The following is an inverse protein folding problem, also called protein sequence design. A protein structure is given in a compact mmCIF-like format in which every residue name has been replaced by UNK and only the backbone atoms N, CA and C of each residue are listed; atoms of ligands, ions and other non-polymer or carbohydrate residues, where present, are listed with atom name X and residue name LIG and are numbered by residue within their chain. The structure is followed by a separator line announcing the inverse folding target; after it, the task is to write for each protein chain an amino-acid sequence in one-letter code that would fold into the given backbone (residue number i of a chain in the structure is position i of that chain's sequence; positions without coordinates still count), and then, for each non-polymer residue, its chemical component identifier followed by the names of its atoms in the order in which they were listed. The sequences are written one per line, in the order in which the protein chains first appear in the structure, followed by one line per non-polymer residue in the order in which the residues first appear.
data_IF_581021994100
#
_entry.id   IF_581021994100
#
_cell.length_a   1.000
_cell.length_b   1.000
_cell.length_c   1.000
_cell.angle_alpha   90.00
_cell.angle_beta   90.00
_cell.angle_gamma   90.00
#
_symmetry.space_group_name_H-M   'P 1'
#
loop_
_entity.id
_entity.type
_entity.pdbx_description
1 polymer ?
#
# COMPACT_ATOMS: atom_id res chain seq x y z
N UNK A 1 -0.68 6.33 15.11
CA UNK A 1 0.32 6.78 15.39
C UNK A 1 1.69 6.81 16.51
N UNK A 2 0.91 6.20 17.28
CA UNK A 2 2.33 5.69 18.55
C UNK A 2 1.30 4.25 19.20
N UNK A 3 2.08 2.99 18.51
CA UNK A 3 2.19 2.05 18.92
C UNK A 3 3.07 1.63 19.54
N UNK A 4 4.22 2.88 19.53
CA UNK A 4 5.06 2.67 20.27
C UNK A 4 5.30 3.59 21.13
N UNK A 5 5.36 3.19 23.01
CA UNK A 5 5.73 4.00 23.76
C UNK A 5 6.65 5.40 23.83
N UNK A 6 7.73 5.23 22.82
CA UNK A 6 8.95 6.21 22.78
C UNK A 6 8.45 7.30 21.77
N UNK A 7 7.58 6.69 20.77
CA UNK A 7 7.40 7.53 19.82
C UNK A 7 5.94 8.20 20.55
N UNK A 8 5.27 7.75 21.30
CA UNK A 8 4.56 8.80 22.45
C UNK A 8 5.02 9.74 23.28
N UNK A 9 6.15 9.17 23.50
CA UNK A 9 6.51 9.82 24.76
C UNK A 9 6.97 11.33 23.54
N UNK A 10 7.91 11.35 22.60
CA UNK A 10 8.81 11.80 21.69
C UNK A 10 7.91 13.13 21.29
N UNK A 11 6.60 12.63 20.53
CA UNK A 11 5.31 13.80 20.35
C UNK A 11 5.12 14.61 21.74
N UNK A 12 4.83 13.95 22.93
CA UNK A 12 4.37 14.52 24.26
C UNK A 12 5.58 15.93 24.43
N UNK A 13 6.73 15.02 24.81
CA UNK A 13 8.01 16.02 24.57
C UNK A 13 7.74 17.37 23.70
N UNK A 14 7.83 16.99 22.43
CA UNK A 14 7.56 17.99 21.00
C UNK A 14 6.27 19.45 21.36
N UNK A 15 4.60 18.57 21.87
CA UNK A 15 3.79 19.54 22.29
C UNK A 15 4.09 20.20 23.47
N UNK A 16 4.56 20.04 24.31
CA UNK A 16 5.13 20.91 25.26
C UNK A 16 5.79 21.81 24.69
N UNK A 17 6.80 21.68 23.94
CA UNK A 17 7.94 22.96 23.81
C UNK A 17 7.31 23.65 22.05
N UNK A 18 6.38 23.44 21.40
CA UNK A 18 6.61 23.58 20.32
C UNK A 18 4.55 23.77 19.52
N UNK A 19 3.70 24.31 21.01
CA UNK A 19 2.47 24.17 20.69
C UNK A 19 2.08 25.73 20.03
N UNK A 20 1.36 25.36 18.69
CA UNK A 20 0.82 24.04 17.89
C UNK A 20 0.78 23.28 16.81
N UNK A 21 2.00 23.45 16.74
CA UNK A 21 2.18 22.80 14.98
C UNK A 21 3.32 21.11 15.59
N UNK A 22 2.00 20.38 15.46
CA UNK A 22 2.30 18.83 15.13
C UNK A 22 3.13 18.46 14.24
N UNK A 23 4.08 17.50 14.24
CA UNK A 23 5.00 16.81 12.97
C UNK A 23 4.21 16.41 11.99
N UNK A 24 4.19 16.62 11.07
CA UNK A 24 3.33 15.90 10.04
C UNK A 24 3.75 14.74 8.87
N UNK A 25 4.94 13.80 9.60
CA UNK A 25 5.60 12.38 9.53
C UNK A 25 6.23 11.92 10.59
N UNK A 26 6.32 10.79 10.51
CA UNK A 26 7.23 10.25 11.46
C UNK A 26 8.82 10.39 11.55
N UNK A 27 9.21 10.41 10.30
CA UNK A 27 10.63 10.96 10.40
C UNK A 27 10.61 12.66 10.88
N UNK A 28 9.82 13.11 10.69
CA UNK A 28 10.42 14.30 11.22
C UNK A 28 9.96 14.49 12.93
N UNK A 29 8.98 13.40 13.50
CA UNK A 29 9.19 13.16 14.89
C UNK A 29 10.91 12.89 15.61
N UNK A 30 11.57 12.20 14.70
CA UNK A 30 12.52 11.20 14.92
C UNK A 30 13.65 12.93 14.71
N UNK A 31 13.45 13.51 13.65
CA UNK A 31 14.64 14.65 13.59
C UNK A 31 14.01 15.97 14.74
N UNK A 32 13.14 16.11 15.26
CA UNK A 32 13.03 16.85 15.96
C UNK A 32 12.82 16.34 17.44
N UNK A 33 12.85 15.19 18.15
CA UNK A 33 13.15 14.45 18.87
C UNK A 33 14.78 14.57 18.66
N UNK A 34 15.99 14.40 18.12
CA UNK A 34 17.31 14.30 18.05
C UNK A 34 17.38 15.93 18.38
N UNK A 35 17.00 16.75 17.78
CA UNK A 35 17.19 18.25 17.82
C UNK A 35 17.28 19.05 19.12
N UNK A 36 16.04 18.04 19.79
CA UNK A 36 15.75 18.42 21.36
C UNK A 36 16.39 17.70 22.22
N UNK A 37 17.01 16.92 22.03
CA UNK A 37 18.52 16.27 22.49
C UNK A 37 19.27 16.85 22.40
N UNK A 38 20.21 17.26 21.16
CA UNK A 38 21.03 18.39 21.12
C UNK A 38 20.77 19.16 21.75
N UNK A 39 19.98 20.28 21.66
CA UNK A 39 19.84 21.43 22.25
C UNK A 39 19.71 21.14 23.93
N UNK A 40 19.33 20.04 24.26
CA UNK A 40 19.28 20.22 25.98
C UNK A 40 20.80 19.66 26.62
N UNK A 41 21.73 19.01 25.56
CA UNK A 41 22.99 18.63 25.64
C UNK A 41 23.58 20.20 25.25
N UNK A 42 23.26 21.12 24.72
CA UNK A 42 24.03 23.00 24.04
C UNK A 42 23.58 23.48 25.99
N UNK A 43 22.46 23.61 25.65
CA UNK A 43 21.78 24.39 27.55
C UNK A 43 22.55 23.83 28.68
N UNK A 44 23.20 22.68 28.71
CA UNK A 44 23.84 21.76 30.14
C UNK A 44 25.87 22.26 30.21
N UNK A 45 25.93 22.36 28.61
CA UNK A 45 27.44 22.99 28.73
C UNK A 45 27.72 24.28 28.48
N UNK A 46 26.66 25.14 27.82
CA UNK A 46 27.14 26.58 28.57
C UNK A 46 26.07 27.44 29.50
N UNK A 47 26.77 28.10 30.01
CA UNK A 47 26.23 29.12 31.63
C UNK A 47 25.08 30.26 30.00
N UNK A 48 23.70 30.23 30.20
CA UNK A 48 22.73 31.16 29.36
C UNK A 48 23.18 31.21 28.02
N UNK A 49 23.29 30.39 27.40
CA UNK A 49 23.37 30.48 25.66
C UNK A 49 22.82 29.49 24.88
N UNK A 50 21.44 29.75 24.84
CA UNK A 50 21.34 28.79 23.65
C UNK A 50 21.22 29.07 22.11
N UNK A 51 22.67 28.03 21.99
CA UNK A 51 22.36 27.75 20.94
C UNK A 51 21.73 27.04 19.92
N UNK A 52 20.97 27.64 19.25
CA UNK A 52 19.80 26.84 18.48
C UNK A 52 20.15 26.17 17.22
N UNK A 53 21.22 25.71 17.60
CA UNK A 53 22.06 25.34 16.28
C UNK A 53 21.41 23.64 15.56
N UNK A 54 21.33 24.01 14.04
CA UNK A 54 20.14 23.06 13.68
C UNK A 54 20.98 21.59 13.71
N UNK A 55 20.25 20.66 13.36
CA UNK A 55 20.70 19.12 13.30
C UNK A 55 21.48 18.87 12.29
N UNK A 56 21.39 19.87 11.18
CA UNK A 56 22.02 19.14 9.92
C UNK A 56 23.54 20.15 9.92
N UNK A 57 23.99 20.71 11.58
CA UNK A 57 25.09 20.84 11.79
C UNK A 57 25.95 19.47 12.08
N UNK A 58 25.55 18.58 12.39
CA UNK A 58 25.80 17.31 12.83
C UNK A 58 25.69 16.13 12.03
N UNK A 59 25.46 16.50 10.41
CA UNK A 59 24.30 15.83 9.26
C UNK A 59 25.93 15.30 9.25
N UNK A 60 27.23 15.38 8.72
CA UNK A 60 28.23 14.24 8.59
C UNK A 60 27.94 13.50 10.48
N UNK A 61 28.22 13.74 11.30
CA UNK A 61 28.72 12.71 12.02
C UNK A 61 27.24 11.75 12.72
N UNK A 62 26.09 12.12 12.16
CA UNK A 62 24.67 11.35 12.48
C UNK A 62 24.85 10.48 10.88
N UNK A 63 25.64 10.89 9.82
CA UNK A 63 25.81 9.81 8.71
C UNK A 63 27.02 8.76 8.87
N UNK A 64 27.95 8.72 9.99
CA UNK A 64 28.55 7.59 10.54
C UNK A 64 28.02 7.12 11.20
N UNK A 65 27.21 7.71 12.56
CA UNK A 65 26.03 6.94 13.01
C UNK A 65 25.36 6.09 12.39
N UNK A 66 24.38 6.64 11.31
CA UNK A 66 23.64 6.04 10.54
C UNK A 66 24.30 4.68 9.29
N UNK A 67 25.70 4.83 9.14
CA UNK A 67 26.25 3.93 8.44
C UNK A 67 26.46 2.69 9.67
N UNK A 68 26.88 2.99 10.80
CA UNK A 68 27.09 1.87 11.50
C UNK A 68 25.63 0.92 11.72
N UNK A 69 24.60 1.85 12.27
CA UNK A 69 23.23 1.47 12.11
C UNK A 69 22.61 0.55 10.90
N UNK A 70 22.93 0.97 9.83
CA UNK A 70 22.83 0.70 8.51
C UNK A 70 23.48 -0.80 8.47
N UNK A 71 24.86 -1.27 8.61
CA UNK A 71 25.65 -2.03 8.26
C UNK A 71 25.25 -2.97 9.31
N UNK A 72 24.93 -2.90 11.18
CA UNK A 72 24.18 -3.73 12.38
C UNK A 72 23.08 -4.03 11.67
N UNK A 73 21.90 -3.15 10.83
CA UNK A 73 20.81 -3.88 10.97
C UNK A 73 20.85 -5.01 9.68
N UNK A 74 21.46 -4.96 8.36
CA UNK A 74 22.15 -6.01 7.38
C UNK A 74 22.23 -7.06 7.89
N UNK A 75 23.33 -7.17 8.87
CA UNK A 75 23.88 -8.32 9.99
C UNK A 75 22.40 -8.60 11.20
N UNK A 76 21.29 -8.47 11.08
CA UNK A 76 20.46 -8.28 12.00
C UNK A 76 20.61 -8.43 13.45
N UNK A 77 21.72 -7.33 13.37
CA UNK A 77 22.09 -6.74 14.69
C UNK A 77 21.83 -5.29 15.33
N UNK A 78 21.19 -5.45 16.44
CA UNK A 78 20.28 -4.32 17.61
C UNK A 78 21.82 -3.09 18.10
N UNK A 79 22.54 -3.67 17.67
CA UNK A 79 24.08 -2.95 18.29
C UNK A 79 25.11 -3.45 17.50
N UNK A 80 26.39 -2.01 17.82
CA UNK A 80 27.30 -2.25 17.21
C UNK A 80 28.62 -2.24 18.01
N UNK A 81 30.08 -2.99 18.18
CA UNK A 81 30.99 -2.61 18.79
C UNK A 81 31.36 -1.25 18.93
N UNK A 82 31.85 -1.11 20.16
CA UNK A 82 32.08 0.36 21.03
C UNK A 82 33.74 0.82 19.86
N UNK A 83 33.93 -0.08 19.55
CA UNK A 83 35.59 0.32 18.57
C UNK A 83 35.11 0.73 17.36
N UNK A 84 34.14 0.50 16.58
CA UNK A 84 33.54 1.11 15.76
C UNK A 84 33.25 2.47 15.51
N UNK A 85 32.84 2.63 17.13
CA UNK A 85 32.06 3.99 17.48
C UNK A 85 33.15 5.14 17.00
N UNK A 86 32.28 6.84 16.18
CA UNK A 86 32.63 7.34 15.48
C UNK A 86 33.50 8.43 16.59
N UNK A 87 34.83 8.65 16.32
CA UNK A 87 35.75 9.42 17.82
C UNK A 87 35.08 10.92 17.44
N UNK A 88 34.12 11.60 18.27
CA UNK A 88 33.48 12.83 17.91
C UNK A 88 32.94 13.37 19.10
N UNK A 89 32.62 14.65 19.35
CA UNK A 89 31.83 15.63 20.32
C UNK A 89 30.40 14.82 20.62
N UNK A 90 29.58 15.17 19.16
CA UNK A 90 28.40 14.33 19.40
C UNK A 90 27.88 12.85 20.38
N UNK A 91 28.85 12.56 20.08
CA UNK A 91 28.69 11.14 20.40
C UNK A 91 29.18 10.69 21.67
N UNK A 92 29.76 11.04 22.40
CA UNK A 92 30.02 11.52 24.01
C UNK A 92 29.06 11.99 24.49
N UNK A 93 28.46 12.97 23.92
CA UNK A 93 27.13 13.50 23.90
C UNK A 93 26.09 12.85 23.90
N UNK A 94 25.48 11.89 22.93
CA UNK A 94 24.58 11.51 22.95
C UNK A 94 24.49 10.10 23.94
N UNK A 95 25.74 9.40 24.27
CA UNK A 95 25.82 8.21 25.24
C UNK A 95 25.27 9.40 26.44
N UNK A 96 25.68 10.19 26.64
CA UNK A 96 25.39 10.95 28.22
C UNK A 96 24.02 11.42 28.32
N UNK A 97 23.47 11.64 26.88
CA UNK A 97 21.73 12.28 27.31
C UNK A 97 21.21 10.85 27.21
N UNK A 98 21.82 9.51 26.87
CA UNK A 98 20.91 7.91 26.91
C UNK A 98 20.53 7.47 25.80
N UNK A 99 21.08 8.72 24.34
CA UNK A 99 20.23 7.96 23.42
C UNK A 99 21.11 6.83 23.28
N UNK A 100 22.19 6.43 23.43
CA UNK A 100 23.03 5.15 23.40
C UNK A 100 23.25 4.16 24.74
N UNK A 101 22.56 2.89 24.74
CA UNK A 101 23.06 2.54 26.41
C UNK A 101 24.91 1.73 25.94
N UNK A 102 26.04 1.98 26.25
CA UNK A 102 27.00 1.56 26.62
C UNK A 102 27.17 0.65 27.39
N UNK A 103 27.20 -1.10 26.96
CA UNK A 103 27.16 -2.24 28.19
C UNK A 103 28.41 -3.11 27.72
N UNK A 104 29.32 -3.86 28.86
CA UNK A 104 29.81 -4.95 28.54
C UNK A 104 29.18 -6.06 27.74
N UNK A 105 29.93 -6.65 26.61
CA UNK A 105 29.67 -7.64 26.23
C UNK A 105 29.05 -9.21 27.40
N UNK A 106 29.61 -8.96 28.02
CA UNK A 106 29.75 -9.93 29.29
C UNK A 106 30.76 -9.70 30.48
N UNK A 107 30.20 -10.33 31.26
CA UNK A 107 31.39 -10.28 32.88
C UNK A 107 32.81 -10.43 32.85
N UNK A 108 32.95 -11.58 31.71
CA UNK A 108 34.37 -11.99 31.13
C UNK A 108 34.71 -11.29 29.89
N UNK A 109 34.15 -10.72 29.08
CA UNK A 109 34.44 -10.11 28.15
C UNK A 109 34.86 -7.98 28.19
N UNK A 110 36.19 -7.89 28.14
CA UNK A 110 35.74 -6.22 28.13
C UNK A 110 35.52 -5.49 26.91
N UNK A 111 35.06 -6.45 25.83
CA UNK A 111 34.49 -5.20 25.15
C UNK A 111 33.03 -4.59 25.37
N UNK A 112 33.07 -3.61 24.66
CA UNK A 112 32.13 -2.33 25.36
C UNK A 112 31.31 -2.66 23.66
N UNK A 113 29.90 -3.02 23.84
CA UNK A 113 28.57 -3.19 23.03
C UNK A 113 27.88 -1.49 23.01
N UNK A 114 27.58 -0.89 22.07
CA UNK A 114 26.69 0.20 22.07
C UNK A 114 25.31 0.01 21.74
N UNK A 115 23.97 -0.04 22.71
CA UNK A 115 22.90 -0.18 21.78
C UNK A 115 22.11 0.90 21.52
N UNK A 116 21.30 0.85 20.70
CA UNK A 116 20.39 2.27 20.09
C UNK A 116 19.47 2.22 21.73
N UNK A 117 18.80 3.59 21.81
CA UNK A 117 17.62 3.48 22.30
C UNK A 117 16.21 2.57 22.27
N UNK A 118 16.28 2.39 20.49
CA UNK A 118 15.12 1.46 20.38
C UNK A 118 15.40 1.24 19.12
N UNK A 119 14.99 -0.21 18.15
CA UNK A 119 15.16 -0.62 17.23
C UNK A 119 14.73 0.89 15.77
N UNK A 120 13.73 1.47 16.30
CA UNK A 120 13.28 2.52 15.13
C UNK A 120 14.21 3.91 15.20
N UNK A 121 15.12 3.79 16.16
CA UNK A 121 16.06 5.04 16.00
C UNK A 121 17.17 4.37 15.17
N UNK A 122 17.79 3.13 15.38
CA UNK A 122 18.33 2.67 14.56
C UNK A 122 18.24 2.77 13.10
N UNK A 123 16.68 2.07 12.62
CA UNK A 123 16.37 2.00 11.31
C UNK A 123 16.34 4.03 11.07
N UNK A 124 15.85 4.54 11.57
CA UNK A 124 15.46 6.04 11.00
C UNK A 124 17.11 6.50 11.10
N UNK A 125 17.83 6.16 11.73
CA UNK A 125 19.68 6.64 11.57
C UNK A 125 20.12 5.82 10.26
N UNK A 126 19.89 4.59 10.20
CA UNK A 126 20.31 4.21 8.55
C UNK A 126 19.43 4.59 7.49
N UNK A 127 18.32 4.77 7.80
CA UNK A 127 17.65 5.83 6.58
C UNK A 127 18.33 7.59 6.58
N UNK A 128 18.90 7.84 7.30
CA UNK A 128 19.57 9.30 7.38
C UNK A 128 20.57 9.14 6.57
N UNK A 129 21.34 7.89 6.76
CA UNK A 129 22.81 8.09 5.98
C UNK A 129 22.71 7.62 4.95
N UNK A 130 21.42 6.92 4.68
CA UNK A 130 20.94 6.53 3.15
C UNK A 130 20.87 7.84 2.08
N UNK A 131 19.63 8.49 2.79
CA UNK A 131 19.82 9.85 2.15
C UNK A 131 20.46 11.08 1.86
N UNK A 132 21.39 11.24 2.91
CA UNK A 132 22.80 11.88 2.89
C UNK A 132 23.91 11.35 1.55
N UNK A 133 23.84 9.57 1.78
CA UNK A 133 24.83 9.41 0.58
C UNK A 133 24.22 9.72 -1.01
N UNK A 134 22.91 9.80 -0.74
CA UNK A 134 22.14 9.76 -2.01
C UNK A 134 22.60 11.24 -2.65
N UNK A 135 22.57 12.61 -1.79
CA UNK A 135 22.58 13.81 -1.92
C UNK A 135 24.16 14.39 -2.39
N UNK A 136 25.16 13.57 -1.55
CA UNK A 136 26.26 13.55 -1.91
C UNK A 136 27.10 12.66 -3.35
N UNK A 137 26.28 11.47 -3.12
CA UNK A 137 26.70 10.85 -4.30
C UNK A 137 25.83 10.26 -6.20
N UNK A 138 25.02 11.44 -5.99
CA UNK A 138 24.09 11.47 -7.38
C UNK A 138 24.07 10.98 -8.26
N UNK A 139 25.28 10.37 -9.06
CA UNK A 139 25.52 9.37 -9.67
C UNK A 139 26.68 8.25 -9.78
N UNK A 140 26.68 7.97 -8.45
CA UNK A 140 27.50 6.64 -7.67
C UNK A 140 26.10 5.72 -6.81
N UNK A 141 25.37 5.83 -7.34
CA UNK A 141 24.12 5.13 -5.83
C UNK A 141 24.63 3.20 -6.43
N UNK A 142 25.33 2.47 -6.30
CA UNK A 142 25.80 0.99 -5.94
C UNK A 142 25.41 0.61 -4.88
N UNK A 143 26.44 1.29 -4.05
CA UNK A 143 27.28 0.44 -2.76
C UNK A 143 26.16 0.28 -1.96
N UNK A 144 25.04 1.00 -1.32
CA UNK A 144 24.70 0.36 0.08
C UNK A 144 23.32 -0.42 -0.84
N UNK A 145 22.79 -0.29 -2.15
CA UNK A 145 21.86 -1.09 -2.61
C UNK A 145 22.54 -2.46 -2.65
N UNK A 146 23.42 -3.22 -3.18
CA UNK A 146 24.35 -4.08 -3.01
C UNK A 146 23.96 -4.60 -1.99
N UNK A 147 24.30 -4.31 -0.71
CA UNK A 147 23.70 -4.78 0.51
C UNK A 147 22.28 -5.28 0.58
N UNK A 148 21.67 -4.85 -0.07
CA UNK A 148 20.01 -5.14 0.14
C UNK A 148 19.38 -5.93 -1.01
N UNK A 149 20.59 -6.52 -1.74
CA UNK A 149 19.96 -7.22 -3.56
C UNK A 149 19.42 -8.53 -3.43
N UNK A 150 18.99 -8.73 -2.30
CA UNK A 150 17.46 -10.03 -2.66
C UNK A 150 16.29 -9.19 -1.99
N UNK A 151 15.38 -9.46 -1.94
CA UNK A 151 13.67 -9.14 -1.17
C UNK A 151 13.85 -9.70 0.00
N UNK A 152 14.11 -10.81 0.52
CA UNK A 152 14.43 -11.33 1.85
C UNK A 152 15.73 -10.28 3.04
N UNK A 153 16.23 -9.50 1.82
CA UNK A 153 17.44 -8.82 2.64
C UNK A 153 16.58 -7.00 2.85
N UNK A 154 15.99 -6.97 1.67
CA UNK A 154 14.99 -5.48 1.64
C UNK A 154 13.89 -5.85 2.40
N UNK A 155 13.15 -6.51 2.61
CA UNK A 155 12.50 -7.25 3.31
C UNK A 155 12.88 -6.72 5.01
N UNK A 156 13.94 -7.10 5.68
CA UNK A 156 14.33 -6.66 6.55
C UNK A 156 14.60 -5.51 6.77
N UNK A 157 15.08 -4.76 5.56
CA UNK A 157 15.26 -3.29 5.59
C UNK A 157 13.81 -2.41 5.54
N UNK A 158 12.69 -2.79 5.67
CA UNK A 158 11.49 -2.41 5.27
C UNK A 158 11.36 -0.97 6.22
N UNK A 159 11.57 -0.79 7.24
CA UNK A 159 11.20 0.26 7.80
C UNK A 159 12.76 1.31 7.78
N UNK A 160 13.40 1.25 7.20
CA UNK A 160 14.75 1.83 6.80
C UNK A 160 14.29 2.49 5.44
N UNK A 161 13.51 1.65 4.18
CA UNK A 161 13.20 2.03 3.46
C UNK A 161 11.76 3.23 3.19
N UNK A 162 10.74 2.49 4.57
CA UNK A 162 10.12 3.65 4.39
C UNK A 162 10.50 4.98 4.95
N UNK A 163 11.36 5.20 5.85
CA UNK A 163 12.28 6.34 6.48
C UNK A 163 12.60 7.14 5.25
N UNK A 164 13.22 6.22 4.49
CA UNK A 164 14.01 6.86 3.38
C UNK A 164 13.40 7.56 1.97
N UNK A 165 12.17 7.21 2.04
CA UNK A 165 10.65 7.60 1.37
C UNK A 165 9.95 8.57 1.98
N UNK A 166 9.61 8.44 3.68
CA UNK A 166 9.90 10.24 4.32
C UNK A 166 10.15 11.03 4.35
N UNK A 167 11.59 10.97 4.59
CA UNK A 167 13.01 12.18 4.66
C UNK A 167 13.23 12.84 3.54
N UNK A 168 13.43 11.85 2.02
CA UNK A 168 13.54 12.64 0.89
C UNK A 168 12.99 11.85 -0.23
N UNK A 169 12.41 13.14 -1.00
CA UNK A 169 11.52 12.70 -2.80
C UNK A 169 11.92 12.10 -3.48
N UNK A 170 13.12 12.90 -3.14
CA UNK A 170 14.60 12.69 -4.28
C UNK A 170 14.73 11.45 -4.38
N UNK A 171 14.86 10.88 -3.35
CA UNK A 171 15.12 9.24 -2.40
C UNK A 171 14.38 8.27 -3.21
N UNK A 172 12.93 8.18 -3.74
CA UNK A 172 11.98 7.55 -3.99
C UNK A 172 12.05 7.21 -5.22
N UNK A 173 12.78 8.01 -6.21
CA UNK A 173 12.82 6.89 -7.79
C UNK A 173 13.90 5.96 -7.30
N UNK A 174 14.87 6.10 -6.44
CA UNK A 174 15.91 5.41 -6.36
C UNK A 174 15.70 4.05 -5.35
N UNK A 175 14.78 4.31 -4.38
CA UNK A 175 14.09 2.70 -3.89
C UNK A 175 13.01 2.08 -4.82
N UNK A 176 12.43 3.02 -5.64
CA UNK A 176 11.91 1.84 -6.49
C UNK A 176 12.51 1.88 -7.60
N UNK A 177 13.61 2.11 -8.29
CA UNK A 177 15.00 1.52 -8.95
C UNK A 177 15.20 0.17 -8.32
N UNK A 178 15.84 0.48 -7.13
CA UNK A 178 16.25 -1.05 -6.03
C UNK A 178 15.15 -2.08 -6.27
N UNK A 179 13.79 -1.54 -5.65
CA UNK A 179 13.17 -2.43 -5.45
C UNK A 179 11.96 -3.55 -6.84
N UNK A 180 12.42 -2.64 -7.94
CA UNK A 180 12.30 -2.81 -9.16
C UNK A 180 13.05 -4.16 -9.55
N UNK A 181 14.48 -3.98 -9.62
CA UNK A 181 15.43 -4.73 -9.78
C UNK A 181 15.72 -5.68 -8.76
N UNK A 182 15.43 -5.77 -7.31
CA UNK A 182 14.95 -7.19 -6.52
C UNK A 182 13.48 -7.89 -7.43
N UNK A 183 12.79 -7.01 -7.68
CA UNK A 183 11.22 -7.62 -7.94
C UNK A 183 11.68 -8.26 -9.34
N UNK A 184 12.40 -7.70 -10.66
CA UNK A 184 12.68 -8.63 -11.83
C UNK A 184 13.54 -9.67 -11.57
N UNK A 185 14.55 -9.32 -10.63
CA UNK A 185 15.76 -10.40 -10.76
C UNK A 185 15.27 -11.92 -9.95
N UNK A 186 14.24 -11.66 -9.12
CA UNK A 186 13.50 -12.86 -8.39
C UNK A 186 12.01 -12.91 -8.37
N UNK A 187 11.71 -12.35 -9.75
CA UNK A 187 10.05 -12.86 -10.44
C UNK A 187 9.49 -12.46 -9.67
N UNK A 188 9.48 -11.69 -8.34
CA UNK A 188 8.33 -10.89 -7.99
C UNK A 188 7.20 -10.15 -8.47
N UNK A 189 7.53 -9.66 -9.78
CA UNK A 189 6.66 -9.26 -10.49
C UNK A 189 6.24 -9.69 -11.35
N UNK A 190 6.18 -11.26 -11.79
CA UNK A 190 5.73 -12.22 -12.24
C UNK A 190 4.19 -12.66 -12.27
N UNK A 191 3.22 -12.56 -11.95
CA UNK A 191 1.96 -12.29 -11.52
C UNK A 191 1.03 -13.72 -12.67
N UNK A 192 0.77 -14.52 -12.14
CA UNK A 192 0.14 -15.78 -12.49
C UNK A 192 -0.92 -15.56 -12.49
N UNK A 193 -1.84 -15.12 -12.20
CA UNK A 193 -3.43 -14.71 -12.61
C UNK A 193 -4.29 -15.85 -13.00
N UNK A 194 -5.08 -16.20 -12.42
CA UNK A 194 -6.42 -17.48 -13.32
C UNK A 194 -7.38 -16.93 -13.73
N UNK A 195 -8.26 -17.69 -14.26
CA UNK A 195 -9.48 -17.31 -14.83
C UNK A 195 -10.51 -16.35 -13.78
N UNK A 196 -10.40 -16.55 -12.42
CA UNK A 196 -10.80 -15.49 -11.64
C UNK A 196 -9.61 -15.14 -10.61
N UNK A 197 -8.95 -13.87 -11.09
CA UNK A 197 -7.63 -13.23 -10.43
C UNK A 197 -8.28 -13.59 -8.98
N UNK A 198 -6.91 -13.38 -8.22
CA UNK A 198 -7.41 -13.20 -6.67
C UNK A 198 -5.95 -13.18 -6.22
N UNK A 199 -6.30 -12.54 -4.90
CA UNK A 199 -4.40 -12.09 -4.00
C UNK A 199 -4.11 -13.41 -3.65
N UNK A 200 -5.08 -14.79 -3.58
CA UNK A 200 -4.27 -16.08 -3.01
C UNK A 200 -3.49 -16.75 -4.59
N UNK A 201 -3.85 -16.05 -5.64
CA UNK A 201 -2.80 -16.23 -6.69
C UNK A 201 -1.14 -16.10 -7.00
N UNK A 202 -1.80 -15.09 -5.42
CA UNK A 202 0.07 -14.65 -5.42
C UNK A 202 1.17 -15.67 -4.54
N UNK A 203 2.27 -15.47 -5.00
CA UNK A 203 2.83 -16.01 -3.58
C UNK A 203 2.50 -15.12 -2.31
N UNK A 204 3.57 -15.95 -1.50
CA UNK A 204 3.69 -15.14 -0.06
C UNK A 204 4.40 -14.07 -0.40
N UNK A 205 5.83 -14.03 -1.10
CA UNK A 205 6.92 -13.21 -1.29
C UNK A 205 6.33 -12.01 -2.44
N UNK A 206 5.67 -12.26 -3.25
CA UNK A 206 5.17 -11.34 -4.25
C UNK A 206 3.67 -10.62 -3.52
N UNK A 207 3.12 -10.61 -2.51
CA UNK A 207 2.47 -10.57 -1.70
C UNK A 207 2.86 -9.44 -0.79
N UNK A 208 3.89 -9.91 -0.01
CA UNK A 208 4.82 -8.74 0.69
C UNK A 208 5.78 -8.00 0.25
N UNK A 209 6.10 -8.40 -1.11
CA UNK A 209 6.72 -7.25 -2.01
C UNK A 209 5.89 -5.96 -2.17
N UNK A 210 4.78 -6.75 -2.89
CA UNK A 210 3.67 -5.80 -3.01
C UNK A 210 3.26 -4.72 -1.98
N UNK A 211 3.14 -4.71 -0.84
CA UNK A 211 2.75 -4.51 0.30
C UNK A 211 3.99 -3.65 0.68
N UNK A 212 5.06 -4.20 0.25
CA UNK A 212 6.57 -2.87 0.88
C UNK A 212 6.41 -1.86 0.09
N UNK A 213 6.35 -2.51 -1.12
CA UNK A 213 6.24 -1.06 -2.41
C UNK A 213 4.94 0.22 -2.01
N UNK A 214 3.85 -0.68 -1.50
CA UNK A 214 3.06 0.19 -1.24
C UNK A 214 2.65 1.10 0.25
N UNK A 215 3.76 0.48 1.31
CA UNK A 215 4.23 1.21 2.36
C UNK A 215 5.06 2.54 1.91
N UNK A 216 5.96 2.15 0.89
CA UNK A 216 7.00 2.97 0.83
C UNK A 216 6.40 4.60 -0.13
N UNK A 217 5.11 3.95 -1.22
CA UNK A 217 4.34 5.48 -1.67
C UNK A 217 3.68 5.77 -0.36
N UNK A 218 3.52 5.20 0.51
CA UNK A 218 2.85 6.18 1.69
C UNK A 218 2.97 6.56 2.18
N UNK A 219 4.72 6.26 2.72
CA UNK A 219 5.46 7.52 3.25
C UNK A 219 6.17 8.46 2.62
N UNK A 220 5.72 8.15 1.47
CA UNK A 220 6.25 9.45 0.71
C UNK A 220 5.10 10.72 1.11
N UNK A 221 5.73 11.98 1.04
CA UNK A 221 4.81 13.29 1.97
C UNK A 221 3.70 13.36 0.60
N UNK A 222 2.48 13.61 0.90
CA UNK A 222 1.61 13.99 0.12
C UNK A 222 1.27 14.24 -1.09
N UNK A 223 1.90 15.59 -1.08
CA UNK A 223 2.56 16.57 -2.34
C UNK A 223 3.04 15.81 -3.34
N UNK A 224 3.78 14.68 -2.90
CA UNK A 224 4.79 13.99 -3.59
C UNK A 224 4.43 12.61 -4.38
N UNK A 225 3.81 12.01 -4.03
CA UNK A 225 2.95 10.96 -4.14
C UNK A 225 2.34 10.68 -5.72
N UNK A 226 1.63 11.82 -6.41
CA UNK A 226 1.50 12.23 -7.38
C UNK A 226 2.30 11.79 -8.82
N UNK A 227 3.25 12.43 -8.31
CA UNK A 227 4.69 12.80 -8.88
C UNK A 227 5.43 11.08 -9.23
N UNK A 228 5.50 10.68 -8.13
CA UNK A 228 6.01 9.25 -8.06
C UNK A 228 4.71 8.07 -8.54
N UNK A 229 3.30 7.82 -8.68
CA UNK A 229 2.75 6.91 -8.51
C UNK A 229 2.98 6.25 -10.06
N UNK A 230 2.89 6.96 -11.41
CA UNK A 230 3.08 6.04 -12.45
C UNK A 230 3.74 5.15 -12.76
N UNK A 231 4.86 5.76 -11.98
CA UNK A 231 6.39 5.17 -11.36
C UNK A 231 6.41 3.85 -10.76
N UNK A 232 6.11 4.42 -9.79
CA UNK A 232 5.29 2.60 -8.89
C UNK A 232 4.49 2.00 -9.38
N UNK A 233 3.47 2.31 -10.61
CA UNK A 233 2.67 1.25 -10.55
C UNK A 233 3.59 0.18 -12.35
N UNK A 234 4.65 0.98 -12.34
CA UNK A 234 5.20 0.16 -13.56
C UNK A 234 6.37 -0.65 -13.14
N UNK A 235 6.40 -0.30 -11.71
CA UNK A 235 7.87 -1.04 -10.53
C UNK A 235 6.75 -2.62 -10.05
N UNK A 236 5.63 -2.24 -10.21
CA UNK A 236 4.49 -3.55 -9.55
C UNK A 236 4.00 -4.07 -10.41
N UNK A 237 4.22 -3.95 -11.88
CA UNK A 237 3.29 -4.56 -13.20
C UNK A 237 2.09 -4.25 -13.26
N UNK A 238 1.59 -2.81 -12.68
CA UNK A 238 0.05 -2.58 -12.39
C UNK A 238 -0.55 -3.53 -11.54
N UNK A 239 0.09 -4.15 -10.57
CA UNK A 239 -0.78 -5.06 -9.58
C UNK A 239 -0.90 -4.09 -7.79
N UNK A 240 -1.81 -3.87 -7.28
CA UNK A 240 -1.89 -2.53 -6.40
C UNK A 240 -2.65 -3.81 -5.22
N UNK A 241 -2.45 -4.20 -4.05
CA UNK A 241 -2.71 -4.19 -2.93
C UNK A 241 -3.00 -3.12 -1.97
N UNK A 242 -4.24 -2.92 -1.20
CA UNK A 242 -4.07 -1.94 -0.63
C UNK A 242 -4.60 -2.86 1.05
N UNK A 243 -4.32 -2.18 2.05
CA UNK A 243 -4.26 -3.22 3.42
C UNK A 243 -5.35 -1.76 4.06
N UNK A 244 -6.25 -1.86 4.94
CA UNK A 244 -6.71 -1.29 5.72
C UNK A 244 -6.07 0.33 5.78
N UNK A 245 -5.18 0.19 6.35
CA UNK A 245 -4.40 1.38 6.53
C UNK A 245 -4.31 2.59 5.37
N UNK A 246 -3.65 1.75 4.28
CA UNK A 246 -3.28 2.54 2.68
C UNK A 246 -4.69 2.65 2.11
N UNK A 247 -6.12 1.77 2.62
CA UNK A 247 -7.19 2.41 1.66
C UNK A 247 -7.70 3.26 2.64
N UNK A 248 -7.55 3.52 3.69
CA UNK A 248 -8.07 4.73 4.86
C UNK A 248 -7.08 5.68 4.28
N UNK A 249 -5.94 5.93 4.39
CA UNK A 249 -4.89 6.51 3.50
C UNK A 249 -5.44 7.55 2.04
N UNK A 250 -5.74 6.40 1.29
CA UNK A 250 -5.74 6.86 0.42
C UNK A 250 -7.47 7.43 0.28
N UNK A 251 -8.33 7.10 0.72
CA UNK A 251 -9.47 7.59 0.54
C UNK A 251 -9.76 9.19 1.24
N UNK A 252 -9.10 9.22 2.75
CA UNK A 252 -8.99 10.67 3.13
C UNK A 252 -8.09 11.67 2.41
N UNK A 253 -7.09 11.32 1.78
CA UNK A 253 -6.48 12.22 0.72
C UNK A 253 -6.78 12.39 -0.55
N UNK A 254 -8.16 11.51 -1.17
CA UNK A 254 -8.42 11.67 -2.89
C UNK A 254 -7.20 11.19 -3.45
N UNK A 255 -6.74 10.23 -3.09
CA UNK A 255 -5.04 10.02 -3.64
C UNK A 255 -4.97 10.07 -5.32
N UNK A 256 -6.54 9.01 -5.12
CA UNK A 256 -6.16 8.52 -6.91
C UNK A 256 -7.16 9.72 -7.73
N UNK A 257 -8.12 10.95 -7.03
CA UNK A 257 -8.41 11.50 -8.19
C UNK A 257 -7.79 12.00 -8.67
N UNK A 258 -8.13 12.62 -10.07
CA UNK A 258 -7.58 13.23 -11.23
C UNK A 258 -6.31 12.49 -11.53
N UNK A 259 -6.07 11.38 -11.39
CA UNK A 259 -5.23 9.83 -12.08
C UNK A 259 -5.27 9.38 -12.90
N UNK A 260 -4.56 9.82 -13.91
CA UNK A 260 -4.38 9.28 -15.70
C UNK A 260 -4.05 7.85 -15.41
N UNK A 261 -3.03 7.42 -14.73
CA UNK A 261 -3.05 5.96 -14.58
C UNK A 261 -3.49 5.10 -13.46
N UNK A 262 -4.03 4.03 -14.26
CA UNK A 262 -4.62 3.00 -13.21
C UNK A 262 -4.10 1.54 -13.07
N UNK A 263 -4.28 1.01 -11.89
CA UNK A 263 -3.09 -0.32 -11.70
C UNK A 263 -4.47 -1.24 -12.50
N UNK A 264 -3.54 -2.59 -13.21
CA UNK A 264 -4.28 -2.99 -14.23
C UNK A 264 -5.74 -3.96 -13.01
N UNK A 265 -4.56 -4.08 -11.70
CA UNK A 265 -5.91 -5.10 -10.74
C UNK A 265 -5.45 -3.95 -9.66
N UNK A 266 -6.59 -3.63 -8.87
CA UNK A 266 -6.28 -3.28 -7.51
C UNK A 266 -7.24 -3.74 -6.71
N UNK A 267 -6.72 -5.07 -5.45
CA UNK A 267 -7.32 -5.54 -4.61
C UNK A 267 -7.34 -4.59 -3.23
N UNK A 268 -8.48 -5.03 -2.28
CA UNK A 268 -8.52 -4.64 -1.09
C UNK A 268 -9.04 -5.17 -0.29
N UNK A 269 -8.03 -5.58 0.92
CA UNK A 269 -8.96 -6.56 2.20
C UNK A 269 -10.20 -6.32 2.87
N UNK A 270 -11.62 -6.55 2.52
CA UNK A 270 -12.84 -6.08 2.57
C UNK A 270 -12.81 -6.69 4.29
N UNK A 271 -11.95 -7.51 4.88
CA UNK A 271 -12.71 -7.90 6.50
C UNK A 271 -11.79 -6.82 6.97
N UNK A 272 -10.61 -6.30 6.65
CA UNK A 272 -10.29 -5.04 7.62
C UNK A 272 -10.63 -3.26 6.88
N UNK A 273 -11.01 -3.29 5.50
CA UNK A 273 -10.97 -1.80 5.29
C UNK A 273 -11.99 -1.43 5.96
N UNK A 274 -12.60 -0.29 6.12
CA UNK A 274 -14.14 0.27 5.99
C UNK A 274 -14.69 0.73 4.66
N UNK A 275 -15.72 0.04 4.47
CA UNK A 275 -16.46 0.45 3.48
C UNK A 275 -16.52 2.03 3.14
N UNK A 276 -16.78 2.85 3.79
CA UNK A 276 -16.51 4.47 2.96
C UNK A 276 -15.07 4.61 2.16
N UNK A 277 -14.25 4.00 3.09
CA UNK A 277 -12.81 4.79 2.44
C UNK A 277 -12.75 3.63 1.28
N UNK A 278 -13.49 2.62 0.56
CA UNK A 278 -13.44 1.92 -0.79
C UNK A 278 -14.29 2.68 -1.03
N UNK A 279 -15.31 2.37 -1.21
CA UNK A 279 -16.05 4.03 -1.75
C UNK A 279 -15.53 5.28 -2.40
N UNK A 280 -15.07 5.84 -1.49
CA UNK A 280 -14.57 6.85 -1.56
C UNK A 280 -12.88 6.34 -3.17
N UNK A 281 -12.31 5.32 -2.83
CA UNK A 281 -11.65 5.21 -3.28
C UNK A 281 -11.98 4.59 -4.92
N UNK A 282 -13.21 3.75 -4.98
CA UNK A 282 -13.89 4.37 -6.12
C UNK A 282 -14.14 4.87 -7.08
N UNK A 283 -14.56 6.05 -6.46
CA UNK A 283 -15.16 7.40 -6.93
C UNK A 283 -14.12 8.10 -7.72
N UNK A 284 -12.71 8.21 -6.71
CA UNK A 284 -11.70 8.36 -6.99
C UNK A 284 -11.06 8.20 -8.43
N UNK A 285 -11.18 6.77 -8.83
CA UNK A 285 -10.80 5.97 -9.87
C UNK A 285 -12.06 6.08 -11.11
N UNK A 286 -12.72 6.52 -10.47
CA UNK A 286 -14.20 6.49 -11.61
C UNK A 286 -14.50 5.23 -11.83
N UNK A 287 -14.68 4.63 -11.24
CA UNK A 287 -15.13 2.98 -11.12
C UNK A 287 -16.36 3.16 -11.57
N UNK A 288 -16.99 1.79 -12.88
CA UNK A 288 -17.83 1.76 -13.10
C UNK A 288 -18.31 0.08 -13.33
N UNK A 289 -19.39 -0.34 -12.97
CA UNK A 289 -19.98 -1.61 -12.89
C UNK A 289 -20.62 -1.96 -14.51
N UNK A 290 -19.98 -3.25 -14.96
CA UNK A 290 -20.39 -3.62 -15.85
C UNK A 290 -21.96 -5.14 -15.81
N UNK A 291 -23.19 -4.70 -15.91
CA UNK A 291 -24.01 -5.47 -15.57
C UNK A 291 -24.40 -6.70 -16.21
N UNK A 292 -24.64 -8.00 -16.03
CA UNK A 292 -25.17 -8.86 -16.92
C UNK A 292 -26.21 -8.56 -17.95
N UNK A 293 -26.96 -7.39 -18.31
CA UNK A 293 -27.46 -6.97 -19.13
C UNK A 293 -27.13 -6.45 -20.22
N UNK A 294 -25.42 -6.29 -19.88
CA UNK A 294 -24.69 -4.80 -20.51
C UNK A 294 -24.35 -4.12 -20.43
N UNK A 295 -25.02 -3.45 -19.51
CA UNK A 295 -25.75 -1.86 -18.83
C UNK A 295 -23.74 -1.51 -18.13
N UNK A 296 -23.55 -0.46 -17.91
CA UNK A 296 -22.37 0.63 -18.21
C UNK A 296 -23.19 1.04 -16.67
N UNK A 297 -22.97 0.84 -15.63
CA UNK A 297 -23.82 1.71 -14.36
C UNK A 297 -22.61 2.41 -13.62
N UNK A 298 -23.15 3.79 -13.08
CA UNK A 298 -22.32 4.29 -12.08
C UNK A 298 -21.88 3.82 -10.35
N UNK A 299 -21.17 2.94 -9.99
CA UNK A 299 -20.80 2.39 -9.07
C UNK A 299 -21.75 3.20 -7.76
N UNK A 300 -21.87 4.29 -7.78
CA UNK A 300 -22.68 5.35 -6.74
C UNK A 300 -24.24 4.27 -6.71
N UNK A 301 -24.61 3.97 -7.77
CA UNK A 301 -25.75 3.08 -7.66
C UNK A 301 -25.93 1.77 -6.70
N UNK A 302 -24.39 1.49 -6.42
CA UNK A 302 -24.23 0.10 -5.92
C UNK A 302 -23.70 0.42 -4.12
N UNK A 303 -23.62 1.69 -3.95
CA UNK A 303 -23.29 2.22 -3.12
C UNK A 303 -23.64 1.29 -1.83
N UNK A 304 -24.54 1.20 -1.42
CA UNK A 304 -24.85 -0.28 -0.39
C UNK A 304 -24.28 -1.39 -0.03
N UNK A 305 -23.62 -1.76 -1.35
CA UNK A 305 -22.83 -3.22 -1.42
C UNK A 305 -21.88 -3.25 -0.20
N UNK A 306 -22.05 -2.54 0.79
CA UNK A 306 -21.34 -3.17 2.07
C UNK A 306 -20.68 -4.53 2.68
N UNK A 307 -21.35 -5.39 1.55
CA UNK A 307 -21.10 -7.12 2.38
C UNK A 307 -20.91 -7.74 1.03
N UNK A 308 -20.31 -7.36 0.24
CA UNK A 308 -19.44 -7.55 -1.23
C UNK A 308 -18.21 -7.26 -1.09
N UNK A 309 -17.57 -8.46 -1.60
CA UNK A 309 -16.07 -8.28 -1.50
C UNK A 309 -15.30 -8.00 -3.11
N UNK A 310 -14.57 -7.13 -3.10
CA UNK A 310 -14.58 -6.68 -4.55
C UNK A 310 -12.92 -6.20 -4.84
N UNK A 311 -12.75 -6.83 -6.14
CA UNK A 311 -11.28 -5.94 -6.66
C UNK A 311 -11.60 -5.18 -7.80
N UNK A 312 -10.83 -4.09 -8.16
CA UNK A 312 -10.99 -3.59 -9.90
C UNK A 312 -9.92 -4.06 -10.80
N UNK A 313 -10.39 -4.35 -11.70
CA UNK A 313 -9.73 -4.20 -13.03
C UNK A 313 -9.84 -3.39 -14.09
N UNK A 314 -8.98 -3.22 -14.68
CA UNK A 314 -8.66 -2.31 -15.76
C UNK A 314 -8.93 -3.20 -17.09
N UNK A 315 -9.86 -2.66 -17.90
CA UNK A 315 -10.28 -2.78 -19.10
C UNK A 315 -10.18 -1.59 -20.19
N UNK A 316 -9.22 -1.54 -21.38
CA UNK A 316 -9.10 -0.61 -22.19
C UNK A 316 -8.84 1.15 -21.06
N UNK A 317 -9.45 1.90 -21.23
CA UNK A 317 -8.92 2.89 -20.51
C UNK A 317 -10.26 2.63 -19.34
N UNK A 318 -11.42 2.05 -18.72
CA UNK A 318 -12.16 2.15 -17.77
C UNK A 318 -11.81 1.08 -16.58
N UNK A 319 -11.94 1.08 -15.45
CA UNK A 319 -11.89 0.65 -14.02
C UNK A 319 -13.13 0.06 -13.60
N UNK A 320 -13.28 -1.47 -13.76
CA UNK A 320 -14.49 -2.18 -13.65
C UNK A 320 -14.21 -2.42 -12.45
N UNK A 321 -15.18 -2.78 -11.90
CA UNK A 321 -15.60 -3.49 -10.20
C UNK A 321 -16.51 -4.80 -10.59
N UNK A 322 -15.76 -5.80 -10.15
CA UNK A 322 -15.69 -7.10 -10.05
C UNK A 322 -15.91 -7.89 -8.64
N UNK A 323 -16.97 -8.61 -8.44
CA UNK A 323 -17.41 -9.20 -6.98
C UNK A 323 -16.23 -10.75 -7.30
N UNK A 324 -15.58 -10.49 -6.20
CA UNK A 324 -14.67 -11.34 -5.50
C UNK A 324 -15.87 -12.89 -4.86
N UNK A 325 -16.67 -12.48 -4.02
CA UNK A 325 -17.34 -13.50 -3.68
C UNK A 325 -18.45 -13.22 -3.68
N UNK A 326 -19.84 -14.01 -3.37
CA UNK A 326 -20.56 -13.98 -3.30
C UNK A 326 -21.45 -14.61 -1.57
N UNK A 327 -21.88 -13.96 -0.77
CA UNK A 327 -22.32 -14.52 0.24
C UNK A 327 -23.75 -14.43 0.30
N UNK A 328 -24.54 -15.41 1.33
CA UNK A 328 -25.66 -15.01 1.70
C UNK A 328 -26.20 -12.96 2.01
N UNK A 329 -25.57 -12.49 2.52
CA UNK A 329 -25.58 -11.45 2.48
C UNK A 329 -26.23 -10.07 1.23
N UNK A 330 -24.99 -10.76 0.04
CA UNK A 330 -24.94 -10.28 -1.00
C UNK A 330 -25.93 -11.05 -1.90
N UNK A 331 -26.81 -12.19 -1.65
CA UNK A 331 -27.51 -12.96 -2.19
C UNK A 331 -28.95 -12.01 -2.31
N UNK A 332 -29.02 -11.59 -0.88
CA UNK A 332 -30.24 -11.29 -0.43
C UNK A 332 -30.26 -9.23 -0.27
N UNK A 333 -29.60 -8.86 -1.40
CA UNK A 333 -29.65 -7.95 -1.74
C UNK A 333 -30.03 -7.05 -2.56
N UNK A 334 -31.43 -6.11 -2.87
CA UNK A 334 -31.71 -6.17 -3.70
C UNK A 334 -31.64 -5.59 -5.14
N UNK A 335 -30.46 -5.05 -5.12
CA UNK A 335 -29.79 -4.50 -6.32
C UNK A 335 -28.89 -5.79 -7.04
N UNK A 336 -28.94 -6.78 -6.16
CA UNK A 336 -28.22 -8.19 -7.43
C UNK A 336 -29.20 -8.51 -7.80
N UNK A 337 -30.60 -8.89 -8.03
CA UNK A 337 -31.74 -8.92 -8.97
C UNK A 337 -31.80 -8.30 -9.96
N UNK A 338 -31.11 -6.96 -10.13
CA UNK A 338 -30.75 -6.26 -11.07
C UNK A 338 -28.84 -6.45 -11.52
N UNK A 339 -28.33 -6.57 -11.50
CA UNK A 339 -26.21 -6.77 -11.62
C UNK A 339 -27.37 -8.20 -12.55
N UNK A 340 -27.85 -9.32 -12.36
CA UNK A 340 -28.08 -10.24 -13.05
C UNK A 340 -29.15 -10.42 -13.88
N UNK A 341 -29.86 -9.53 -13.86
CA UNK A 341 -30.82 -9.73 -14.91
C UNK A 341 -30.41 -9.80 -16.37
N UNK A 342 -31.12 -10.67 -17.31
CA UNK A 342 -30.85 -10.38 -18.50
C UNK A 342 -31.22 -9.54 -19.37
N UNK A 343 -29.85 -9.52 -20.36
CA UNK A 343 -30.15 -8.24 -21.59
C UNK A 343 -31.88 -8.42 -21.96
N UNK A 344 -32.12 -6.70 -22.31
CA UNK A 344 -32.90 -6.89 -22.73
C UNK A 344 -33.07 -6.99 -24.46
N UNK A 345 -33.62 -7.82 -24.93
CA UNK A 345 -33.63 -8.29 -26.66
C UNK A 345 -34.08 -6.53 -26.81
N UNK A 346 -33.52 -6.10 -27.85
CA UNK A 346 -34.30 -4.43 -28.04
C UNK A 346 -34.87 -5.78 -29.07
N UNK A 347 -36.26 -5.55 -29.11
CA UNK A 347 -37.32 -6.11 -30.28
C UNK A 347 -36.92 -5.47 -31.27
N UNK A 348 -36.54 -6.13 -32.40
CA UNK A 348 -36.45 -5.91 -34.17
C UNK A 348 -37.54 -4.49 -34.52
N UNK A 349 -37.07 -3.81 -34.99
CA UNK A 349 -38.17 -2.68 -35.69
C UNK A 349 -38.33 -3.40 -37.06
N UNK A 350 -39.77 -3.64 -37.37
CA UNK A 350 -39.93 -3.94 -38.69
C UNK A 350 -39.03 -3.63 -39.58
N UNK A 351 -38.52 -4.41 -40.69
CA UNK A 351 -37.99 -3.84 -41.35
C UNK A 351 -39.29 -3.19 -42.46
N UNK A 352 -38.83 -2.03 -42.55
CA UNK A 352 -39.30 -1.07 -43.62
C UNK A 352 -38.71 0.31 -43.51
N UNK A 353 -38.06 1.26 -43.69
CA UNK A 353 -37.63 2.50 -44.48
C UNK A 353 -36.33 2.92 -44.35
N UNK A 354 -35.64 2.56 -45.07
CA UNK A 354 -34.17 3.27 -45.42
C UNK A 354 -34.58 4.52 -45.80
N UNK A 355 -33.94 5.53 -45.18
CA UNK A 355 -33.57 6.89 -45.22
C UNK A 355 -32.46 7.97 -44.16
N UNK A 356 -31.45 7.91 -44.88
CA UNK A 356 -30.46 8.62 -44.23
C UNK A 356 -30.74 9.56 -43.78
N UNK A 357 -29.77 9.28 -42.72
CA UNK A 357 -29.08 10.45 -41.60
C UNK A 357 -27.80 9.56 -41.22
N UNK A 358 -26.76 10.29 -41.71
CA UNK A 358 -25.33 10.79 -40.98
C UNK A 358 -25.26 11.23 -39.40
N UNK A 359 -24.65 10.54 -38.79
CA UNK A 359 -24.49 10.95 -37.41
C UNK A 359 -24.74 9.76 -35.84
N UNK A 360 -23.71 9.12 -36.08
CA UNK A 360 -23.69 7.52 -34.97
C UNK A 360 -22.05 7.18 -34.77
N UNK A 361 -21.09 7.48 -35.47
CA UNK A 361 -19.54 6.87 -35.66
C UNK A 361 -19.30 6.32 -34.08
N UNK A 362 -20.06 5.96 -33.20
CA UNK A 362 -19.64 5.88 -31.57
C UNK A 362 -20.22 4.36 -30.95
N UNK A 363 -21.31 3.97 -32.21
CA UNK A 363 -21.79 3.15 -31.61
C UNK A 363 -21.26 1.44 -32.48
N UNK A 364 -20.19 1.46 -33.07
CA UNK A 364 -19.92 0.74 -34.28
C UNK A 364 -18.89 0.29 -34.75
N UNK A 365 -17.52 0.88 -33.62
CA UNK A 365 -16.40 0.09 -33.24
C UNK A 365 -16.63 -1.46 -32.29
N UNK A 366 -17.78 -1.88 -32.33
CA UNK A 366 -17.52 -3.07 -31.37
C UNK A 366 -18.16 -3.66 -31.75
N UNK A 367 -17.11 -4.11 -33.29
CA UNK A 367 -17.83 -5.44 -34.14
C UNK A 367 -16.97 -6.59 -34.63
N UNK A 368 -15.61 -5.86 -33.58
CA UNK A 368 -14.09 -6.36 -34.79
C UNK A 368 -13.97 -6.83 -33.19
N UNK A 369 -13.70 -8.39 -32.27
CA UNK A 369 -13.35 -8.83 -30.82
C UNK A 369 -14.42 -9.74 -30.66
N UNK A 370 -15.99 -9.90 -30.83
CA UNK A 370 -16.68 -10.26 -29.97
C UNK A 370 -16.67 -11.94 -29.66
N UNK A 371 -16.20 -12.44 -29.55
CA UNK A 371 -15.86 -13.78 -29.06
C UNK A 371 -15.70 -14.10 -27.83
N UNK A 372 -14.75 -12.53 -26.94
CA UNK A 372 -14.19 -12.89 -25.77
C UNK A 372 -14.43 -11.75 -24.35
N UNK A 373 -15.16 -10.96 -25.23
CA UNK A 373 -15.42 -9.85 -24.51
C UNK A 373 -16.90 -9.78 -23.94
N UNK A 374 -17.91 -10.45 -24.57
CA UNK A 374 -19.25 -10.49 -24.35
C UNK A 374 -19.65 -11.34 -22.84
N UNK A 375 -18.91 -11.86 -22.17
CA UNK A 375 -18.59 -12.56 -20.52
C UNK A 375 -18.33 -12.09 -19.79
N UNK A 376 -17.63 -10.87 -19.74
CA UNK A 376 -17.04 -10.38 -18.71
C UNK A 376 -17.59 -9.36 -17.67
N UNK A 377 -19.02 -9.47 -17.28
CA UNK A 377 -20.17 -8.55 -16.18
C UNK A 377 -19.40 -8.65 -14.86
N UNK A 378 -19.36 -7.77 -14.12
CA UNK A 378 -19.31 -7.92 -12.51
C UNK A 378 -19.33 -9.01 -11.61
N UNK A 379 -20.27 -10.03 -12.13
CA UNK A 379 -20.27 -11.82 -11.23
C UNK A 379 -19.03 -13.06 -11.98
N UNK A 380 -18.76 -12.09 -13.57
CA UNK A 380 -18.02 -13.15 -14.23
C UNK A 380 -16.91 -13.58 -13.14
N UNK A 381 -16.24 -13.17 -12.84
CA UNK A 381 -14.95 -13.61 -12.00
C UNK A 381 -14.79 -14.06 -10.36
N UNK A 382 -16.14 -14.35 -9.84
CA UNK A 382 -16.50 -14.43 -8.67
C UNK A 382 -15.51 -16.00 -8.50
N UNK A 383 -14.49 -16.11 -7.36
CA UNK A 383 -13.72 -16.36 -7.32
C UNK A 383 -14.73 -17.62 -6.11
N UNK A 384 -15.15 -17.28 -5.12
CA UNK A 384 -15.90 -17.89 -4.29
C UNK A 384 -17.76 -17.52 -3.91
N UNK A 385 -18.41 -18.75 -3.67
CA UNK A 385 -19.47 -18.62 -3.27
C UNK A 385 -19.90 -19.67 -2.26
N UNK A 386 -20.33 -18.74 -1.21
CA UNK A 386 -20.22 -19.17 0.16
C UNK A 386 -21.74 -18.98 0.57
N UNK A 387 -22.65 -19.69 0.47
CA UNK A 387 -24.39 -19.35 0.81
C UNK A 387 -24.46 -20.75 1.97
N UNK A 388 -25.47 -19.81 2.80
CA UNK A 388 -26.34 -20.34 3.85
C UNK A 388 -28.02 -20.29 3.22
N UNK A 389 -28.19 -20.84 2.51
CA UNK A 389 -29.31 -20.79 1.72
C UNK A 389 -31.20 -21.66 2.51
N UNK A 390 -31.64 -20.87 2.68
CA UNK A 390 -32.88 -20.93 3.39
C UNK A 390 -34.56 -21.08 3.30
N UNK A 391 -34.44 -20.42 2.28
CA UNK A 391 -35.80 -19.75 1.37
C UNK A 391 -35.81 -20.41 0.56
N UNK A 392 -37.25 -20.99 -0.67
CA UNK A 392 -37.08 -21.13 -2.02
C UNK A 392 -37.11 -19.95 -2.89
N UNK A 393 -37.02 -18.78 -2.51
CA UNK A 393 -36.48 -17.55 -3.28
C UNK A 393 -35.03 -17.45 -3.23
N UNK A 394 -34.14 -18.21 -2.39
CA UNK A 394 -32.84 -18.00 -2.46
C UNK A 394 -32.12 -19.04 -3.37
N UNK A 395 -32.99 -19.79 -3.46
CA UNK A 395 -32.37 -21.01 -4.69
C UNK A 395 -33.31 -20.80 -6.18
N UNK A 396 -34.14 -19.71 -6.16
CA UNK A 396 -34.07 -18.95 -7.46
C UNK A 396 -33.11 -18.31 -7.50
N UNK A 397 -32.70 -17.50 -7.26
CA UNK A 397 -31.63 -16.20 -7.45
C UNK A 397 -30.19 -17.24 -7.37
N UNK A 398 -30.42 -17.85 -6.95
CA UNK A 398 -28.98 -18.92 -6.92
C UNK A 398 -28.86 -19.86 -8.17
N UNK A 399 -30.12 -20.46 -9.00
CA UNK A 399 -30.28 -21.31 -9.78
C UNK A 399 -29.97 -19.90 -10.91
N UNK A 400 -30.20 -18.64 -10.60
CA UNK A 400 -30.03 -17.98 -11.85
C UNK A 400 -28.80 -17.21 -12.01
N UNK A 401 -27.49 -16.99 -10.77
CA UNK A 401 -26.85 -16.40 -10.65
C UNK A 401 -25.68 -17.62 -11.01
N UNK A 402 -25.92 -18.92 -10.55
CA UNK A 402 -24.56 -19.91 -10.77
C UNK A 402 -24.68 -19.91 -12.32
N UNK A 403 -25.01 -19.98 -13.42
CA UNK A 403 -24.73 -19.85 -14.71
C UNK A 403 -24.17 -18.55 -15.02
N UNK A 404 -23.72 -17.37 -14.73
CA UNK A 404 -23.25 -16.21 -14.89
C UNK A 404 -21.81 -16.45 -14.57
N UNK A 405 -21.50 -17.29 -13.68
CA UNK A 405 -19.75 -17.49 -12.83
C UNK A 405 -19.41 -18.12 -13.56
N UNK A 406 -18.67 -17.58 -13.98
CA UNK A 406 -17.14 -18.39 -15.24
C UNK A 406 -16.86 -19.68 -14.66
N UNK A 407 -15.78 -19.04 -13.89
CA UNK A 407 -14.93 -20.28 -13.25
C UNK A 407 -14.75 -20.05 -11.85
N UNK A 408 -16.08 -20.71 -10.65
CA UNK A 408 -15.74 -20.39 -9.32
C UNK A 408 -14.54 -21.45 -8.78
N UNK A 409 -13.99 -21.78 -7.87
CA UNK A 409 -12.84 -21.83 -7.70
C UNK A 409 -13.37 -22.50 -6.10
N UNK A 410 -14.18 -22.05 -5.15
CA UNK A 410 -14.62 -22.59 -3.95
C UNK A 410 -16.25 -22.35 -3.93
N UNK A 411 -16.88 -23.49 -4.07
CA UNK A 411 -18.41 -23.04 -3.78
C UNK A 411 -18.65 -23.68 -2.72
N UNK A 412 -19.03 -23.43 -1.78
CA UNK A 412 -19.69 -23.69 -0.52
C UNK A 412 -21.51 -23.48 -0.41
N UNK A 413 -22.70 -24.20 -0.42
CA UNK A 413 -23.79 -23.95 -0.40
C UNK A 413 -23.86 -25.06 0.67
N UNK A 414 -25.21 -24.03 1.51
CA UNK A 414 -25.07 -24.89 2.92
C UNK A 414 -26.59 -24.63 2.48
N UNK A 415 -27.77 -25.68 2.96
CA UNK A 415 -29.24 -25.06 2.92
C UNK A 415 -29.74 -26.15 4.07
N UNK A 416 -31.10 -25.76 4.88
CA UNK A 416 -31.35 -27.11 5.52
C UNK A 416 -33.08 -26.76 4.76
N UNK A 417 -33.56 -27.95 4.25
CA UNK A 417 -34.91 -28.25 3.68
C UNK A 417 -35.88 -28.32 5.08
N UNK A 418 -36.55 -27.24 5.39
CA UNK A 418 -37.18 -27.12 6.79
C UNK A 418 -38.61 -26.41 6.39
N UNK A 419 -38.74 -25.95 5.22
CA UNK A 419 -39.72 -25.24 4.44
C UNK A 419 -40.45 -25.39 3.09
N UNK A 420 -39.68 -26.22 2.82
CA UNK A 420 -39.50 -26.19 0.85
C UNK A 420 -41.02 -27.87 0.58
N UNK A 421 -41.80 -28.51 1.61
CA UNK A 421 -43.09 -29.07 1.46
C UNK A 421 -43.69 -28.30 2.34
N UNK A 422 -44.47 -27.28 1.63
CA UNK A 422 -45.72 -27.28 1.62
C UNK A 422 -46.06 -26.67 0.39
#
# INVERSE_FOLDING_TARGET
MAEIPLLLLMLCLQWKKKKPQLPTSRAQIYVEFIQTLLNHMATKDSDDVATDESIYKYQEELSKIGKLAFDALLEDCLHFDFTKFPHGDLFEKLIHVGFFQVSKRSALNREKIVYFLHKSVQEFLAAWFIVQELKVKKNETVTFLSGMDTFKKSRKMAEVLKFVCELSSDAVGIVFDHLRYVGEKEGLTNYNFTRTPSVHDLSGEQYEFILLCVDCLFCCPASNRPAVYSAFLSRVNHVVILDEKHSSIAAKTHFFNNTDSFPNYLFCSRWNTNYDDLLSIWFDLNAVVLTCSGEIEDVKKYADLRHADFFLKKSEKRNFIYLRCITIHVLHFNLLSELISAPVCPSQPPVDNLGKNEDNNIALSLTENRSDQTQQHCVSLVREVDLSVKKVEDFVLLKNLLPLVTAPRDIAVWGSVTDALE
#
